data_IF_785751649848
#
_entry.id   IF_785751649848
#
_cell.length_a   1.000
_cell.length_b   1.000
_cell.length_c   1.000
_cell.angle_alpha   90.00
_cell.angle_beta   90.00
_cell.angle_gamma   90.00
#
_symmetry.space_group_name_H-M   'P 1'
#
loop_
_entity.id
_entity.type
_entity.pdbx_description
1 polymer ?
#
# COMPACT_ATOMS: atom_id res chain seq x y z
N UNK A 1 13.81 9.55 3.77
CA UNK A 1 14.39 10.75 3.80
C UNK A 1 13.76 12.00 3.77
N UNK A 2 12.33 11.76 3.97
CA UNK A 2 11.51 13.24 5.27
C UNK A 2 12.30 13.38 5.56
N UNK A 3 12.49 13.01 7.32
CA UNK A 3 13.49 12.97 8.47
C UNK A 3 14.62 13.71 8.42
N UNK A 4 15.29 12.78 7.20
CA UNK A 4 16.64 13.60 6.39
C UNK A 4 17.29 15.20 6.08
N UNK A 5 15.61 15.50 5.90
CA UNK A 5 15.71 16.69 5.14
C UNK A 5 15.23 17.70 6.43
N UNK A 6 13.69 16.80 6.98
CA UNK A 6 13.56 18.12 8.40
C UNK A 6 15.08 18.13 9.07
N UNK A 7 15.40 17.29 9.46
CA UNK A 7 16.89 17.02 10.52
C UNK A 7 18.26 18.18 9.42
N UNK A 8 17.68 18.63 8.29
CA UNK A 8 19.15 19.64 7.55
C UNK A 8 19.73 18.53 7.08
N UNK A 9 19.96 17.12 6.71
CA UNK A 9 21.00 16.50 7.02
C UNK A 9 21.04 16.22 5.40
N UNK A 10 20.45 16.60 4.60
CA UNK A 10 20.22 16.75 2.67
C UNK A 10 19.17 17.52 2.34
N UNK A 11 19.30 18.05 1.49
CA UNK A 11 17.81 19.19 1.06
C UNK A 11 16.95 18.47 -0.17
N UNK A 12 17.29 17.25 -0.43
CA UNK A 12 16.60 16.57 -1.90
C UNK A 12 16.83 14.76 -1.55
N UNK A 13 15.92 13.96 -2.06
CA UNK A 13 16.35 12.64 -1.84
C UNK A 13 15.15 12.37 -2.76
N UNK A 14 15.58 11.09 -3.28
CA UNK A 14 14.93 9.89 -4.32
C UNK A 14 14.52 9.04 -3.71
N UNK A 15 13.74 8.53 -3.73
CA UNK A 15 12.89 7.11 -3.02
C UNK A 15 12.07 6.00 -4.65
N UNK A 16 12.98 5.16 -4.66
CA UNK A 16 12.73 4.40 -6.22
C UNK A 16 12.60 2.93 -5.69
N UNK A 17 11.33 2.50 -5.84
CA UNK A 17 11.17 0.89 -6.02
C UNK A 17 10.49 0.29 -7.42
N UNK A 18 11.15 -1.22 -7.28
CA UNK A 18 10.85 -1.72 -8.62
C UNK A 18 10.51 -2.63 -8.14
N UNK A 19 9.38 -3.59 -8.73
CA UNK A 19 8.47 -5.04 -8.23
C UNK A 19 8.53 -5.58 -10.06
N UNK A 20 9.11 -6.69 -9.84
CA UNK A 20 8.77 -7.90 -10.69
C UNK A 20 8.24 -8.99 -10.51
N UNK A 21 7.34 -9.53 -10.59
CA UNK A 21 5.97 -10.38 -10.43
C UNK A 21 6.18 -11.83 -11.48
N UNK A 22 6.73 -11.53 -12.33
CA UNK A 22 6.96 -12.68 -13.51
C UNK A 22 7.52 -13.79 -12.83
N UNK A 23 8.45 -14.07 -12.51
CA UNK A 23 9.33 -15.23 -12.44
C UNK A 23 8.33 -15.97 -11.13
N UNK A 24 8.32 -15.06 -10.05
CA UNK A 24 7.26 -15.85 -9.06
C UNK A 24 6.22 -16.24 -9.67
N UNK A 25 5.47 -15.73 -10.72
CA UNK A 25 3.73 -16.24 -11.11
C UNK A 25 4.13 -17.50 -11.93
N UNK A 26 5.07 -17.27 -13.10
CA UNK A 26 5.69 -18.69 -13.59
C UNK A 26 5.85 -19.44 -12.68
N UNK A 27 6.85 -19.74 -11.80
CA UNK A 27 7.25 -21.00 -11.17
C UNK A 27 5.82 -21.19 -10.19
N UNK A 28 4.60 -20.11 -9.65
CA UNK A 28 3.95 -20.66 -9.20
C UNK A 28 2.80 -21.34 -9.89
N UNK A 29 2.84 -20.76 -11.45
CA UNK A 29 1.83 -21.45 -12.90
C UNK A 29 2.54 -23.03 -13.01
N UNK A 30 3.71 -22.98 -12.80
CA UNK A 30 4.47 -24.45 -12.93
C UNK A 30 4.11 -25.38 -12.38
N UNK A 31 4.16 -25.12 -10.83
CA UNK A 31 3.75 -25.68 -9.78
C UNK A 31 2.29 -26.10 -9.20
N UNK A 32 1.41 -25.37 -9.77
CA UNK A 32 -0.21 -25.54 -9.70
C UNK A 32 -0.51 -26.41 -11.02
N UNK A 33 0.20 -26.92 -11.74
CA UNK A 33 -0.17 -27.78 -12.81
C UNK A 33 0.49 -28.95 -12.64
N UNK A 34 0.89 -29.45 -11.25
CA UNK A 34 1.15 -30.81 -11.09
C UNK A 34 0.08 -31.57 -10.35
N UNK A 35 0.19 -32.78 -10.66
CA UNK A 35 -0.58 -33.72 -10.21
C UNK A 35 -1.10 -33.55 -8.81
N UNK A 36 0.01 -33.57 -7.77
CA UNK A 36 -0.26 -33.49 -6.62
C UNK A 36 -0.65 -32.42 -5.37
N UNK A 37 -1.11 -30.84 -6.84
CA UNK A 37 -2.09 -30.38 -6.15
C UNK A 37 -3.41 -30.38 -5.66
N UNK A 38 -3.42 -29.79 -4.62
CA UNK A 38 -4.56 -29.93 -3.65
C UNK A 38 -5.12 -28.90 -3.61
N UNK A 39 -6.63 -28.55 -2.85
CA UNK A 39 -7.00 -27.26 -2.65
C UNK A 39 -6.84 -25.86 -1.83
N UNK A 40 -5.98 -27.22 -1.02
CA UNK A 40 -5.20 -26.13 0.21
C UNK A 40 -3.98 -25.43 -0.56
N UNK A 41 -3.19 -26.42 -1.30
CA UNK A 41 -1.96 -25.84 -1.70
C UNK A 41 -2.34 -24.79 -2.79
N UNK A 42 -3.16 -25.04 -3.65
CA UNK A 42 -3.96 -24.13 -4.18
C UNK A 42 -3.76 -22.60 -3.89
N UNK A 43 -5.08 -22.84 -2.49
CA UNK A 43 -5.36 -21.30 -1.47
C UNK A 43 -3.96 -20.93 -1.27
N UNK A 44 -2.94 -21.18 -0.99
CA UNK A 44 -2.13 -20.88 -0.24
C UNK A 44 -1.45 -20.08 -1.20
N UNK A 45 -1.41 -20.53 -2.39
CA UNK A 45 -0.50 -19.98 -3.78
C UNK A 45 -1.37 -19.00 -4.75
N UNK A 46 -2.61 -19.28 -4.81
CA UNK A 46 -3.28 -18.11 -5.08
C UNK A 46 -3.47 -16.65 -4.99
N UNK A 47 -2.60 -16.30 -4.52
CA UNK A 47 -2.75 -14.82 -4.27
C UNK A 47 -1.27 -14.54 -5.25
N UNK A 48 -0.63 -15.52 -4.94
CA UNK A 48 0.69 -14.97 -6.16
C UNK A 48 0.15 -14.82 -7.71
N UNK A 49 -0.56 -15.53 -7.78
CA UNK A 49 -1.28 -15.36 -9.02
C UNK A 49 -2.11 -14.14 -9.91
N UNK A 50 -2.19 -13.18 -8.43
CA UNK A 50 -2.68 -11.45 -8.64
C UNK A 50 -1.80 -10.77 -8.68
N UNK A 51 -0.43 -10.98 -8.47
CA UNK A 51 0.83 -9.78 -7.93
C UNK A 51 1.38 -9.14 -9.64
N UNK A 52 1.31 -8.24 -9.57
CA UNK A 52 1.70 -7.28 -10.77
C UNK A 52 3.14 -6.94 -10.95
N UNK A 53 3.55 -5.78 -11.74
CA UNK A 53 4.97 -5.41 -11.49
C UNK A 53 4.62 -4.13 -12.34
N UNK A 54 5.44 -3.13 -11.54
CA UNK A 54 5.79 -1.53 -11.86
C UNK A 54 6.95 -1.62 -11.32
N UNK A 55 7.13 -0.02 -11.31
CA UNK A 55 8.42 0.83 -11.02
C UNK A 55 8.11 2.33 -10.53
N UNK A 56 8.35 2.98 -9.76
CA UNK A 56 8.50 4.57 -9.61
C UNK A 56 9.71 4.61 -8.60
N UNK A 57 9.34 6.64 -9.02
CA UNK A 57 10.20 7.09 -8.35
C UNK A 57 9.61 7.94 -8.11
N UNK A 58 9.65 8.27 -5.80
CA UNK A 58 9.05 9.83 -5.29
C UNK A 58 10.32 10.32 -5.57
N UNK A 59 10.63 11.97 -5.47
CA UNK A 59 11.26 12.94 -5.37
C UNK A 59 10.71 13.98 -3.95
N UNK A 60 10.99 13.66 -2.66
CA UNK A 60 11.19 14.62 -1.92
C UNK A 60 12.23 15.70 -1.43
N UNK A 61 12.14 16.85 -2.05
CA UNK A 61 12.77 17.87 -1.56
C UNK A 61 12.35 18.75 0.10
N UNK A 62 13.36 20.03 0.22
CA UNK A 62 13.25 20.63 1.46
C UNK A 62 12.13 21.58 0.44
N UNK A 63 11.28 22.70 1.36
CA UNK A 63 10.61 23.42 1.02
C UNK A 63 11.08 24.81 0.09
N UNK A 64 12.30 25.07 0.43
CA UNK A 64 13.26 26.18 -0.42
C UNK A 64 13.56 25.70 -1.57
N UNK A 65 13.62 24.91 -2.04
CA UNK A 65 13.57 24.04 -3.39
C UNK A 65 12.25 24.28 -4.53
N UNK A 66 11.43 23.76 -3.50
CA UNK A 66 10.34 24.36 -4.22
C UNK A 66 8.94 23.93 -3.49
N UNK A 67 7.37 24.22 -3.19
CA UNK A 67 6.09 24.61 -2.75
C UNK A 67 5.25 24.26 -3.59
N UNK A 68 5.05 22.71 -3.81
CA UNK A 68 3.99 22.14 -4.87
C UNK A 68 3.47 21.30 -3.78
N UNK A 69 3.41 20.34 -3.36
CA UNK A 69 2.80 19.56 -2.19
C UNK A 69 3.62 19.54 -1.30
N UNK A 70 3.16 19.20 0.12
CA UNK A 70 3.78 19.07 1.16
C UNK A 70 3.47 17.80 1.75
N UNK A 71 4.10 16.60 2.55
CA UNK A 71 4.19 15.51 3.39
C UNK A 71 3.70 16.26 4.24
N UNK A 72 2.51 15.80 5.30
CA UNK A 72 2.54 16.55 6.43
C UNK A 72 2.79 15.78 7.74
N UNK A 73 2.34 14.88 7.56
CA UNK A 73 3.01 14.11 9.16
C UNK A 73 2.87 12.70 8.39
N UNK A 74 3.01 11.91 9.12
CA UNK A 74 2.83 9.93 8.93
C UNK A 74 2.97 9.37 10.40
N UNK A 75 2.56 8.10 10.25
CA UNK A 75 1.89 6.97 11.27
C UNK A 75 2.63 6.00 10.99
N UNK A 76 3.22 5.00 11.85
CA UNK A 76 3.44 3.51 11.53
C UNK A 76 3.48 2.71 13.02
N UNK A 77 2.96 1.01 12.78
CA UNK A 77 2.97 0.54 13.27
C UNK A 77 3.63 -0.89 13.11
N UNK A 78 4.08 -1.69 13.81
CA UNK A 78 4.45 -2.80 13.02
C UNK A 78 3.58 -4.17 14.01
N UNK A 79 3.42 -5.02 13.50
CA UNK A 79 2.82 -6.60 14.68
C UNK A 79 3.37 -7.71 13.95
N UNK A 80 4.53 -8.08 14.65
CA UNK A 80 5.49 -9.39 14.05
C UNK A 80 5.08 -10.42 14.19
N UNK A 81 4.10 -10.80 15.00
CA UNK A 81 3.69 -12.12 15.61
C UNK A 81 2.83 -12.74 14.33
N UNK A 82 2.30 -12.02 13.94
CA UNK A 82 1.55 -12.22 12.32
C UNK A 82 2.68 -12.55 11.16
N UNK A 83 3.91 -12.33 11.52
CA UNK A 83 4.93 -12.64 10.31
C UNK A 83 5.23 -13.61 9.54
N UNK A 84 4.43 -14.65 9.42
CA UNK A 84 4.19 -16.07 8.98
C UNK A 84 3.00 -15.95 8.06
N UNK A 85 2.18 -15.18 8.43
CA UNK A 85 0.96 -15.32 7.54
C UNK A 85 1.21 -15.14 5.84
N UNK A 86 2.61 -14.23 5.58
CA UNK A 86 2.53 -14.04 4.50
C UNK A 86 4.43 -14.75 4.12
N UNK A 87 5.00 -15.56 3.58
CA UNK A 87 6.03 -15.93 3.63
C UNK A 87 6.53 -15.75 1.43
N UNK A 88 7.45 -15.27 1.33
CA UNK A 88 8.20 -15.35 -0.04
C UNK A 88 9.64 -15.51 -0.33
N UNK A 89 9.93 -16.04 -0.84
CA UNK A 89 10.88 -16.32 -1.60
C UNK A 89 10.99 -15.99 -3.01
N UNK A 90 12.27 -15.34 -4.21
CA UNK A 90 12.30 -15.03 -5.55
C UNK A 90 11.15 -16.59 -6.35
N UNK A 91 11.18 -17.57 -5.74
CA UNK A 91 10.47 -18.47 -6.59
C UNK A 91 8.75 -19.21 -6.16
N UNK A 92 8.79 -18.76 -4.70
CA UNK A 92 7.02 -18.92 -3.71
C UNK A 92 6.93 -17.83 -2.78
N UNK A 93 5.65 -17.51 -2.89
CA UNK A 93 5.24 -16.55 -2.08
C UNK A 93 3.86 -18.00 -1.48
N UNK A 94 3.76 -18.10 -0.24
CA UNK A 94 2.55 -18.65 0.11
C UNK A 94 1.82 -17.84 1.80
N UNK A 95 0.41 -17.43 1.10
CA UNK A 95 -0.05 -16.67 1.66
C UNK A 95 -1.63 -17.37 2.84
N UNK A 96 -1.32 -16.93 4.14
CA UNK A 96 -2.84 -17.61 4.60
C UNK A 96 -3.63 -16.44 4.72
N UNK A 97 -4.15 -16.15 3.31
CA UNK A 97 -5.07 -14.55 2.91
C UNK A 97 -6.60 -13.74 4.09
N UNK A 98 -7.11 -15.06 4.67
CA UNK A 98 -7.60 -15.04 5.30
C UNK A 98 -7.32 -14.00 6.84
N UNK A 99 -6.76 -14.78 7.67
CA UNK A 99 -5.69 -14.53 8.89
C UNK A 99 -4.82 -13.37 8.33
N UNK A 100 -4.53 -12.97 6.98
CA UNK A 100 -3.68 -11.91 7.13
C UNK A 100 -4.57 -11.25 6.68
N UNK A 101 -5.41 -11.24 5.60
CA UNK A 101 -6.66 -9.75 6.03
C UNK A 101 -7.37 -9.70 7.41
N UNK A 102 -7.14 -10.46 8.63
CA UNK A 102 -7.72 -9.81 9.91
C UNK A 102 -7.09 -9.42 10.43
N UNK A 103 -5.81 -10.14 10.14
CA UNK A 103 -4.31 -9.21 11.39
C UNK A 103 -4.65 -7.72 10.78
N UNK A 104 -4.16 -7.80 8.71
CA UNK A 104 -4.09 -6.42 8.70
C UNK A 104 -5.32 -5.41 9.00
N UNK A 105 -6.51 -5.68 8.78
CA UNK A 105 -7.54 -4.92 9.30
C UNK A 105 -7.48 -4.22 10.68
N UNK A 106 -6.76 -5.35 11.62
CA UNK A 106 -6.72 -4.60 13.20
C UNK A 106 -5.34 -3.96 13.39
N UNK A 107 -4.59 -3.77 12.78
CA UNK A 107 -3.10 -3.40 12.74
C UNK A 107 -3.57 -1.74 11.68
N UNK A 108 -4.16 -1.95 10.43
CA UNK A 108 -4.53 -0.95 10.08
C UNK A 108 -5.86 0.45 11.00
N UNK A 109 -6.28 -0.54 11.97
CA UNK A 109 -7.37 0.34 12.62
C UNK A 109 -6.62 0.91 14.02
N UNK A 110 -5.53 0.34 14.38
CA UNK A 110 -4.97 1.10 15.22
C UNK A 110 -3.80 2.09 14.95
N UNK A 111 -3.37 2.01 13.40
CA UNK A 111 -3.23 2.75 12.78
C UNK A 111 -3.11 4.34 12.55
N UNK A 112 -4.51 3.98 12.26
CA UNK A 112 -5.77 5.05 11.81
C UNK A 112 -5.78 5.75 13.24
N UNK A 113 -6.02 5.09 13.82
CA UNK A 113 -6.71 5.82 15.53
C UNK A 113 -5.21 6.68 15.81
N UNK A 114 -4.00 6.26 15.39
CA UNK A 114 -2.85 7.47 15.73
C UNK A 114 -2.92 8.03 14.93
N UNK A 115 -3.45 8.23 13.53
CA UNK A 115 -3.76 8.85 12.49
C UNK A 115 -4.31 10.10 13.15
N UNK A 116 -5.62 9.80 13.71
CA UNK A 116 -6.79 10.99 14.23
C UNK A 116 -5.85 11.37 15.32
N UNK A 117 -5.02 10.76 16.22
CA UNK A 117 -4.50 11.61 17.32
C UNK A 117 -3.38 12.44 16.86
N UNK A 118 -2.79 12.21 16.33
CA UNK A 118 -1.25 13.11 15.74
C UNK A 118 -1.53 13.67 14.37
N UNK A 119 -2.49 13.45 13.16
CA UNK A 119 -2.92 14.21 12.27
C UNK A 119 -4.29 15.01 12.22
N UNK A 120 -5.16 14.62 13.00
CA UNK A 120 -6.66 15.00 13.36
C UNK A 120 -7.24 14.19 11.98
N UNK A 121 -7.05 12.96 11.71
CA UNK A 121 -7.99 12.61 10.83
C UNK A 121 -9.01 11.95 11.56
N UNK A 122 -10.08 12.14 10.26
CA UNK A 122 -11.64 11.90 10.48
C UNK A 122 -11.57 11.67 8.62
N UNK A 123 -12.84 10.56 8.80
CA UNK A 123 -13.85 10.24 7.60
C UNK A 123 -14.53 11.08 6.81
N UNK A 124 -14.56 12.43 7.38
CA UNK A 124 -15.25 13.95 6.52
C UNK A 124 -13.82 14.69 6.11
N UNK A 125 -13.06 14.90 6.75
CA UNK A 125 -12.15 15.55 6.43
C UNK A 125 -11.02 15.28 5.41
N UNK A 126 -10.47 14.09 4.75
CA UNK A 126 -9.83 13.47 4.17
C UNK A 126 -10.65 13.18 2.34
N UNK A 127 -9.84 14.01 1.77
CA UNK A 127 -10.52 14.64 0.73
C UNK A 127 -10.44 13.67 -0.58
N UNK A 128 -9.14 12.53 -0.58
CA UNK A 128 -8.80 11.86 -1.30
C UNK A 128 -7.72 10.21 -0.65
N UNK A 129 -8.06 9.29 -0.63
CA UNK A 129 -7.41 7.78 -0.13
C UNK A 129 -6.75 6.82 -1.20
N UNK A 130 -5.55 7.05 -0.98
CA UNK A 130 -4.85 5.96 -1.80
C UNK A 130 -4.29 5.08 -1.03
N UNK A 131 -5.05 3.32 -0.98
CA UNK A 131 -4.78 2.32 -0.15
C UNK A 131 -3.69 1.78 -0.95
N UNK A 132 -3.51 0.72 -0.28
CA UNK A 132 -2.67 -0.50 -0.97
C UNK A 132 -3.61 -1.18 -1.43
N UNK A 133 -3.34 -1.84 -3.34
CA UNK A 133 -3.81 -2.12 -4.01
C UNK A 133 -3.46 -3.82 -4.00
N UNK A 134 -4.49 -4.45 -2.72
CA UNK A 134 -4.48 -6.42 -3.07
C UNK A 134 -5.97 -6.24 -3.85
N UNK A 135 -6.84 -6.34 -3.33
CA UNK A 135 -8.22 -6.77 -4.60
C UNK A 135 -9.70 -5.80 -3.78
N UNK A 136 -10.89 -6.01 -4.35
CA UNK A 136 -11.76 -5.65 -3.81
C UNK A 136 -12.30 -6.06 -2.20
N UNK A 137 -12.09 -7.30 -2.07
CA UNK A 137 -12.41 -7.80 -0.67
C UNK A 137 -11.82 -6.69 0.29
N UNK A 138 -10.35 -6.89 0.19
CA UNK A 138 -9.86 -6.36 1.29
C UNK A 138 -10.06 -4.46 1.02
N UNK A 139 -10.31 -4.13 -0.12
CA UNK A 139 -10.45 -2.71 -0.09
C UNK A 139 -11.82 -2.18 -0.15
N UNK A 140 -13.11 -2.81 0.14
CA UNK A 140 -13.95 -2.57 0.71
C UNK A 140 -14.11 -3.09 2.38
N UNK A 141 -13.33 -3.64 2.94
CA UNK A 141 -13.54 -3.71 4.47
C UNK A 141 -12.29 -3.12 5.20
N UNK A 142 -11.79 -2.22 4.30
CA UNK A 142 -10.70 -1.09 4.99
C UNK A 142 -11.84 0.14 5.09
N UNK A 143 -12.54 0.39 3.57
CA UNK A 143 -13.60 1.14 3.85
C UNK A 143 -14.84 1.34 4.98
N UNK A 144 -15.23 0.23 4.76
CA UNK A 144 -16.31 0.43 5.87
C UNK A 144 -15.75 0.00 7.16
N UNK A 145 -14.70 -0.14 7.75
CA UNK A 145 -14.03 -0.36 9.06
C UNK A 145 -13.79 1.61 9.59
N UNK A 146 -13.28 2.22 8.21
CA UNK A 146 -13.05 3.57 8.67
C UNK A 146 -14.46 4.66 8.50
N UNK A 147 -15.97 3.72 7.80
CA UNK A 147 -16.58 5.05 7.50
C UNK A 147 -16.02 5.95 6.54
N UNK A 148 -15.06 5.21 5.84
CA UNK A 148 -15.06 5.77 4.28
C UNK A 148 -15.24 5.89 3.19
N UNK A 149 -15.49 6.94 2.53
CA UNK A 149 -16.50 7.20 0.95
C UNK A 149 -15.94 6.55 0.16
N UNK A 150 -16.06 5.66 -0.48
CA UNK A 150 -15.39 4.96 -2.05
C UNK A 150 -15.36 5.35 -2.67
N UNK A 151 -16.47 6.62 -3.00
CA UNK A 151 -16.07 7.66 -4.17
C UNK A 151 -14.83 8.73 -3.95
N UNK A 152 -14.37 8.66 -2.89
CA UNK A 152 -12.62 9.47 -2.74
C UNK A 152 -11.75 8.78 -2.96
N UNK A 153 -11.31 7.65 -3.59
CA UNK A 153 -10.40 6.74 -4.15
C UNK A 153 -10.44 6.39 -5.37
N UNK A 154 -9.30 5.99 -5.80
CA UNK A 154 -8.80 5.03 -7.32
C UNK A 154 -8.27 4.15 -7.03
N UNK A 155 -8.58 3.26 -7.42
CA UNK A 155 -8.65 1.72 -7.98
C UNK A 155 -7.27 1.32 -8.78
N UNK A 156 -6.95 0.68 -8.70
CA UNK A 156 -5.52 0.00 -9.80
C UNK A 156 -5.64 -1.54 -10.08
N UNK A 157 -5.43 -2.07 -9.14
CA UNK A 157 -5.52 -3.62 -8.78
C UNK A 157 -6.60 -4.46 -10.08
N UNK A 158 -7.63 -3.41 -10.84
CA UNK A 158 -8.09 -4.36 -11.75
C UNK A 158 -7.40 -4.80 -12.59
N UNK A 159 -6.48 -3.44 -13.15
CA UNK A 159 -5.62 -3.93 -14.43
C UNK A 159 -4.23 -3.82 -14.16
N UNK A 160 -3.56 -3.81 -12.72
CA UNK A 160 -2.10 -3.71 -12.80
C UNK A 160 -2.26 -4.72 -11.55
N UNK A 161 -3.01 -5.66 -10.87
CA UNK A 161 -2.84 -6.50 -9.76
C UNK A 161 -2.07 -6.21 -8.68
N UNK A 162 -1.70 -6.76 -7.37
CA UNK A 162 -1.05 -5.81 -6.55
C UNK A 162 0.55 -5.79 -7.11
N UNK A 163 1.05 -4.80 -7.11
CA UNK A 163 2.12 -3.84 -7.59
C UNK A 163 3.14 -4.35 -6.03
N UNK A 164 2.93 -4.76 -5.21
CA UNK A 164 3.99 -4.41 -4.12
C UNK A 164 3.71 -3.40 -3.33
N UNK A 165 4.76 -2.57 -3.03
CA UNK A 165 5.05 -1.53 -2.50
C UNK A 165 4.78 -0.06 -3.69
N UNK A 166 5.25 -0.53 -4.96
CA UNK A 166 5.31 0.54 -5.97
C UNK A 166 3.79 0.59 -5.59
N UNK A 167 2.48 0.30 -5.30
CA UNK A 167 1.26 0.49 -5.52
C UNK A 167 0.35 1.61 -4.98
N UNK A 168 0.70 2.19 -4.40
CA UNK A 168 0.68 3.46 -3.36
C UNK A 168 0.79 4.49 -4.30
N UNK A 169 2.42 4.63 -4.10
CA UNK A 169 3.00 6.01 -5.41
C UNK A 169 2.32 5.50 -7.13
N UNK A 170 2.60 4.74 -7.71
CA UNK A 170 2.22 4.66 -8.67
C UNK A 170 0.66 4.83 -9.01
N UNK A 171 -0.54 4.07 -7.72
CA UNK A 171 -1.66 4.83 -8.07
C UNK A 171 -1.88 6.24 -7.88
N UNK A 172 -1.16 6.69 -7.21
CA UNK A 172 -1.06 8.17 -7.09
C UNK A 172 -1.10 9.22 -8.16
N UNK A 173 0.29 8.56 -8.73
CA UNK A 173 0.89 9.17 -10.12
C UNK A 173 -0.37 9.20 -10.89
N UNK A 174 -0.91 7.86 -10.99
CA UNK A 174 -2.30 7.53 -12.20
C UNK A 174 -3.53 8.89 -11.51
N UNK A 175 -3.68 8.74 -10.57
CA UNK A 175 -4.58 9.58 -10.38
C UNK A 175 -5.08 10.95 -10.20
N UNK A 176 -3.49 11.37 -10.33
CA UNK A 176 -2.88 12.82 -10.80
C UNK A 176 -3.06 13.08 -12.47
N UNK A 177 -2.66 12.16 -13.08
CA UNK A 177 -2.61 12.26 -14.41
C UNK A 177 -3.96 12.19 -15.30
N UNK A 178 -5.02 11.27 -14.21
CA UNK A 178 -6.63 11.71 -14.57
C UNK A 178 -7.06 12.79 -14.14
N UNK A 179 -6.67 13.53 -13.62
CA UNK A 179 -7.08 14.65 -13.07
C UNK A 179 -7.90 14.80 -11.84
N UNK A 180 -7.85 13.36 -10.90
CA UNK A 180 -8.74 13.00 -9.79
C UNK A 180 -8.45 13.85 -8.92
N UNK A 181 -7.42 14.35 -8.62
CA UNK A 181 -6.88 15.21 -7.41
C UNK A 181 -6.58 16.30 -7.81
N UNK A 182 -7.21 17.20 -6.46
CA UNK A 182 -7.11 18.81 -7.12
C UNK A 182 -6.20 19.46 -6.02
N UNK A 183 -6.06 21.06 -6.14
CA UNK A 183 -5.09 21.82 -4.90
C UNK A 183 -5.65 21.90 -3.80
N UNK A 184 -4.94 21.75 -2.83
CA UNK A 184 -5.87 21.76 -2.10
C UNK A 184 -6.61 20.62 -1.38
N UNK A 185 -6.40 19.64 -1.25
CA UNK A 185 -6.91 17.94 -0.85
C UNK A 185 -6.06 17.76 -0.24
N UNK A 186 -6.63 17.47 0.63
CA UNK A 186 -6.14 16.44 1.59
C UNK A 186 -5.96 15.29 1.70
N UNK A 187 -4.91 14.36 0.99
CA UNK A 187 -4.67 12.93 1.08
C UNK A 187 -3.90 12.09 1.93
N UNK A 188 -4.89 11.32 2.17
CA UNK A 188 -4.59 9.90 3.08
C UNK A 188 -3.86 8.71 2.26
N UNK A 189 -2.63 8.26 2.24
CA UNK A 189 -1.73 7.24 1.44
C UNK A 189 -1.68 6.44 2.51
N UNK A 190 -2.53 5.33 2.43
CA UNK A 190 -2.59 3.53 3.49
C UNK A 190 -2.25 2.41 3.14
N UNK A 191 -0.63 2.50 2.78
CA UNK A 191 0.26 1.45 3.35
C UNK A 191 -0.33 0.32 4.59
N UNK A 192 0.33 -1.00 4.03
CA UNK A 192 0.20 -2.43 4.44
C UNK A 192 1.07 -3.49 3.87
N UNK A 193 2.01 -4.29 4.74
CA UNK A 193 2.66 -5.09 3.88
C UNK A 193 3.02 -6.05 5.24
N UNK A 194 3.75 -6.94 4.30
CA UNK A 194 4.20 -8.59 5.16
C UNK A 194 4.93 -7.73 6.26
N UNK A 195 5.01 -8.70 7.47
CA UNK A 195 5.59 -8.31 8.71
C UNK A 195 4.85 -8.34 9.91
N UNK A 196 3.50 -7.61 10.47
CA UNK A 196 3.00 -7.30 9.48
C UNK A 196 3.47 -5.29 9.81
N UNK A 197 3.47 -4.95 8.69
CA UNK A 197 4.03 -3.26 9.15
C UNK A 197 2.70 -2.33 8.77
N UNK A 198 1.98 -1.13 8.77
CA UNK A 198 1.06 -0.33 8.68
C UNK A 198 1.51 0.78 9.00
N UNK A 199 1.58 2.17 7.26
CA UNK A 199 2.16 3.08 7.25
C UNK A 199 0.98 3.94 6.96
N UNK A 200 0.79 4.98 7.06
CA UNK A 200 -0.70 6.01 7.10
C UNK A 200 0.48 7.47 7.18
N UNK A 201 0.44 7.85 5.46
CA UNK A 201 1.03 9.42 5.03
C UNK A 201 -0.38 10.81 5.20
N UNK A 202 0.07 11.41 5.59
CA UNK A 202 -0.96 12.51 4.99
C UNK A 202 -0.22 13.44 4.34
N UNK A 203 -0.46 13.42 2.72
CA UNK A 203 -0.18 14.61 1.63
C UNK A 203 -1.13 15.96 1.24
N UNK A 204 -0.43 17.16 1.62
CA UNK A 204 -1.28 18.35 1.31
C UNK A 204 -1.28 18.99 -0.23
N UNK A 205 -2.11 18.60 -1.29
CA UNK A 205 -2.06 18.75 -2.58
C UNK A 205 -2.27 20.09 -3.26
#
# INVERSE_FOLDING_TARGET
VADMIELGRIKAGVVVDAESSRGVVEATMDRLLRPDVNSEKFRLNFPTLTLGSGAVAVVLTHRDLGQKHRLVGHVSLADTVHRNLCLGSPQEMLVHAQELLKAGLMLARKTWGLGQKFMGWDSSNIDFIVGHQVGSKHFTRLFDLFGLDQSRTFVTYPSLGNVGPTSIPLTLAIAIERGLIRKGYRLALMGIGSGLNCLMMEIEW
#
